data_IF_491566430559
#
_entry.id   IF_491566430559
#
_cell.length_a   1.000
_cell.length_b   1.000
_cell.length_c   1.000
_cell.angle_alpha   90.00
_cell.angle_beta   90.00
_cell.angle_gamma   90.00
#
_symmetry.space_group_name_H-M   'P 1'
#
loop_
_entity.id
_entity.type
_entity.pdbx_description
1 polymer ?
#
# COMPACT_ATOMS: atom_id res chain seq x y z
N UNK A 1 56.47 -31.74 67.80
CA UNK A 1 56.20 -29.88 67.89
C UNK A 1 56.00 -30.15 66.04
N UNK A 2 54.69 -30.01 66.11
CA UNK A 2 53.90 -30.54 64.72
C UNK A 2 53.50 -28.53 63.87
N UNK A 3 54.26 -28.25 62.99
CA UNK A 3 54.16 -27.16 62.43
C UNK A 3 53.05 -26.81 60.80
N UNK A 4 51.68 -26.57 61.53
CA UNK A 4 50.54 -26.25 60.31
C UNK A 4 50.95 -25.59 59.45
N UNK A 5 51.20 -25.80 58.26
CA UNK A 5 51.72 -25.00 56.91
C UNK A 5 49.69 -24.85 56.31
N UNK A 6 49.63 -23.80 56.49
CA UNK A 6 48.61 -22.91 56.11
C UNK A 6 48.77 -22.77 54.36
N UNK A 7 48.00 -23.23 53.73
CA UNK A 7 48.03 -23.06 51.94
C UNK A 7 46.78 -22.17 51.89
N UNK A 8 47.23 -20.86 51.66
CA UNK A 8 46.60 -19.50 50.50
C UNK A 8 46.03 -20.28 49.20
N UNK A 9 44.60 -20.80 49.18
CA UNK A 9 44.26 -21.15 47.87
C UNK A 9 43.89 -19.57 47.26
N UNK A 10 44.47 -18.94 45.78
CA UNK A 10 44.30 -17.75 45.10
C UNK A 10 43.62 -18.80 44.45
N UNK A 11 42.22 -18.16 44.33
CA UNK A 11 40.91 -17.70 43.34
C UNK A 11 41.28 -16.66 42.21
N UNK A 12 41.83 -17.04 41.35
CA UNK A 12 41.89 -16.51 40.11
C UNK A 12 40.51 -16.12 39.31
N UNK A 13 39.60 -15.18 39.88
CA UNK A 13 38.22 -14.75 38.66
C UNK A 13 38.71 -13.90 37.81
N UNK A 14 38.31 -14.87 36.96
CA UNK A 14 38.80 -14.45 34.88
C UNK A 14 37.87 -13.63 34.93
N UNK A 15 37.51 -11.96 34.81
CA UNK A 15 36.87 -11.14 34.05
C UNK A 15 36.70 -11.40 32.56
N UNK A 16 35.85 -11.84 31.90
CA UNK A 16 35.81 -12.62 30.90
C UNK A 16 34.73 -10.73 30.32
N UNK A 17 35.69 -9.59 29.68
CA UNK A 17 35.02 -8.75 29.10
C UNK A 17 34.70 -9.20 27.79
N UNK A 18 32.99 -9.38 27.87
CA UNK A 18 32.53 -8.77 26.54
C UNK A 18 33.10 -7.66 25.59
N UNK A 19 33.49 -7.38 25.07
CA UNK A 19 33.64 -6.52 23.23
C UNK A 19 31.93 -6.46 22.93
N UNK A 20 31.26 -5.97 23.47
CA UNK A 20 30.14 -5.78 22.35
C UNK A 20 30.59 -5.00 21.05
N UNK A 21 30.85 -6.19 19.94
CA UNK A 21 31.20 -5.37 18.58
C UNK A 21 30.44 -4.09 18.45
N UNK A 22 30.14 -2.87 17.97
CA UNK A 22 29.43 -1.75 17.11
C UNK A 22 28.21 -2.36 16.65
N UNK A 23 27.78 -2.92 16.57
CA UNK A 23 26.18 -2.88 15.30
C UNK A 23 26.55 -1.69 15.02
N UNK A 24 27.44 -1.90 13.79
CA UNK A 24 26.56 -1.07 12.41
C UNK A 24 24.93 -1.02 11.98
N UNK A 25 24.13 -0.29 12.55
CA UNK A 25 23.22 -0.14 11.85
C UNK A 25 23.49 0.91 10.20
N UNK A 26 22.76 0.00 9.60
CA UNK A 26 23.40 0.74 7.67
C UNK A 26 22.44 1.69 8.18
N UNK A 27 22.80 2.96 7.82
CA UNK A 27 21.86 3.94 7.36
C UNK A 27 21.64 3.83 6.24
N UNK A 28 20.14 2.78 6.05
CA UNK A 28 19.47 2.83 4.97
C UNK A 28 19.08 4.43 4.46
N UNK A 29 19.74 4.85 3.49
CA UNK A 29 19.19 6.14 2.88
C UNK A 29 17.79 5.49 2.78
N UNK A 30 16.86 6.32 3.48
CA UNK A 30 15.29 6.20 3.22
C UNK A 30 14.75 7.28 2.68
N UNK A 31 14.28 6.70 1.15
CA UNK A 31 13.86 7.72 0.32
C UNK A 31 13.10 9.19 0.58
N UNK A 32 13.39 10.44 0.65
CA UNK A 32 12.70 11.12 0.49
C UNK A 32 11.70 11.12 0.27
N UNK A 33 10.29 10.82 1.21
CA UNK A 33 9.12 10.71 0.24
C UNK A 33 8.00 11.44 1.12
N UNK A 34 7.51 12.69 -0.25
CA UNK A 34 6.47 13.95 -0.18
C UNK A 34 5.60 13.19 -0.18
N UNK A 35 4.09 13.25 0.41
CA UNK A 35 3.13 13.07 -0.08
C UNK A 35 2.02 14.33 -0.44
N UNK A 36 1.42 13.59 -1.68
CA UNK A 36 0.28 14.58 -2.28
C UNK A 36 -1.00 14.41 -2.62
N UNK A 37 -1.79 14.96 -1.86
CA UNK A 37 -3.25 14.81 -2.05
C UNK A 37 -3.52 14.72 -3.87
N UNK A 38 -4.08 13.72 -4.73
CA UNK A 38 -3.96 13.73 -5.76
C UNK A 38 -5.94 13.79 -6.06
N UNK A 39 -6.61 13.06 -5.42
CA UNK A 39 -7.88 13.40 -5.30
C UNK A 39 -8.81 13.25 -3.72
N UNK A 40 -9.69 13.76 -3.75
CA UNK A 40 -10.40 13.57 -2.54
C UNK A 40 -12.11 13.30 -2.36
N UNK A 41 -13.05 12.71 -1.48
CA UNK A 41 -14.04 12.55 -1.19
C UNK A 41 -14.37 11.12 -1.71
N UNK A 42 -13.33 10.39 -2.26
CA UNK A 42 -13.78 8.57 -2.05
C UNK A 42 -14.04 8.00 -0.94
N UNK A 43 -14.79 7.09 -1.11
CA UNK A 43 -15.59 6.13 -0.23
C UNK A 43 -15.07 4.72 -0.43
N UNK A 44 -14.24 4.53 -0.05
CA UNK A 44 -13.70 2.98 0.17
C UNK A 44 -12.70 2.66 -1.48
N UNK A 45 -12.07 3.59 -1.77
CA UNK A 45 -11.25 3.07 -2.81
C UNK A 45 -10.97 2.15 -2.65
N UNK A 46 -11.00 1.07 -3.55
CA UNK A 46 -10.19 0.30 -3.71
C UNK A 46 -8.61 -0.50 -5.04
N UNK A 47 -8.65 0.28 -5.95
CA UNK A 47 -7.67 0.39 -6.89
C UNK A 47 -7.44 1.43 -7.76
N UNK A 48 -6.59 1.68 -8.45
CA UNK A 48 -6.19 2.39 -9.43
C UNK A 48 -4.96 2.40 -10.88
N UNK A 49 -5.25 2.49 -11.68
CA UNK A 49 -4.75 2.48 -13.10
C UNK A 49 -4.87 3.78 -13.74
N UNK A 50 -3.11 4.00 -14.44
CA UNK A 50 -2.99 5.19 -15.12
C UNK A 50 -3.11 4.85 -16.48
N UNK A 51 -3.50 5.64 -17.09
CA UNK A 51 -3.06 6.13 -18.36
C UNK A 51 -1.65 6.88 -19.07
N UNK A 52 -0.82 6.49 -20.14
CA UNK A 52 0.29 7.28 -20.76
C UNK A 52 0.14 8.90 -20.20
N UNK A 53 -1.16 9.05 -20.65
CA UNK A 53 -1.62 10.52 -20.59
C UNK A 53 -1.72 11.25 -19.22
N UNK A 54 -1.70 10.48 -18.26
CA UNK A 54 -2.48 10.54 -16.57
C UNK A 54 -3.02 11.18 -16.49
N UNK A 55 -4.21 10.19 -17.46
CA UNK A 55 -5.37 10.11 -16.70
C UNK A 55 -5.56 8.83 -15.67
N UNK A 56 -6.52 9.09 -14.33
CA UNK A 56 -6.16 7.97 -13.06
C UNK A 56 -7.59 7.46 -12.98
N UNK A 57 -7.95 6.53 -13.49
CA UNK A 57 -8.87 5.47 -13.13
C UNK A 57 -9.18 5.13 -12.02
N UNK A 58 -10.21 5.35 -11.25
CA UNK A 58 -10.32 4.52 -9.75
C UNK A 58 -11.75 4.31 -9.53
N UNK A 59 -11.50 2.90 -8.67
CA UNK A 59 -12.87 2.08 -8.33
C UNK A 59 -12.75 2.18 -6.75
N UNK A 60 -14.17 2.35 -6.52
CA UNK A 60 -14.94 2.78 -5.30
C UNK A 60 -15.74 1.34 -4.69
N UNK A 61 -15.49 0.30 -3.49
CA UNK A 61 -15.72 -0.70 -3.46
C UNK A 61 -17.60 -0.65 -3.67
N UNK A 62 -18.08 0.18 -3.44
CA UNK A 62 -19.83 0.29 -3.29
C UNK A 62 -20.46 1.25 -4.16
N UNK A 63 -19.15 1.88 -5.25
CA UNK A 63 -19.97 3.06 -5.83
C UNK A 63 -19.69 3.07 -6.98
N UNK A 64 -18.52 2.58 -7.95
CA UNK A 64 -18.54 2.19 -9.33
C UNK A 64 -16.94 2.69 -9.33
N UNK A 65 -16.68 2.91 -11.02
CA UNK A 65 -15.59 3.03 -11.54
C UNK A 65 -15.36 5.09 -11.56
N UNK A 66 -14.44 5.35 -11.53
CA UNK A 66 -14.54 7.16 -11.66
C UNK A 66 -13.20 7.10 -12.89
N UNK A 67 -13.07 8.11 -13.91
CA UNK A 67 -12.20 8.78 -13.91
C UNK A 67 -11.59 10.27 -13.34
N UNK A 68 -10.59 10.40 -13.37
CA UNK A 68 -9.78 11.76 -12.89
C UNK A 68 -8.99 12.02 -14.30
N UNK A 69 -9.36 13.11 -15.09
CA UNK A 69 -8.38 13.42 -16.03
C UNK A 69 -6.98 13.83 -15.79
N UNK A 70 -6.07 14.11 -16.90
CA UNK A 70 -4.96 14.68 -16.29
C UNK A 70 -4.65 15.83 -16.36
N UNK A 71 -5.84 16.68 -16.77
CA UNK A 71 -6.80 18.41 -16.72
C UNK A 71 -7.14 18.66 -14.87
N UNK A 72 -7.73 17.32 -14.28
CA UNK A 72 -7.96 17.75 -13.05
C UNK A 72 -9.44 17.28 -13.14
N UNK A 73 -10.01 17.34 -14.09
CA UNK A 73 -11.50 16.91 -13.82
C UNK A 73 -12.04 15.52 -13.97
N UNK A 74 -13.27 15.53 -12.81
CA UNK A 74 -13.28 13.95 -12.48
C UNK A 74 -15.03 14.10 -13.13
N UNK A 75 -14.94 12.47 -13.68
CA UNK A 75 -15.85 11.97 -14.53
C UNK A 75 -16.40 10.28 -13.53
N UNK A 76 -17.66 10.45 -13.37
CA UNK A 76 -18.40 8.74 -12.62
C UNK A 76 -18.94 8.06 -13.80
N UNK A 77 -17.99 6.86 -14.14
CA UNK A 77 -18.12 5.96 -16.02
C UNK A 77 -19.15 5.17 -15.31
N UNK A 78 -19.21 4.77 -14.46
CA UNK A 78 -19.57 3.04 -14.31
C UNK A 78 -20.23 2.75 -12.68
N UNK A 79 -21.50 3.02 -12.79
CA UNK A 79 -22.11 2.62 -11.26
C UNK A 79 -22.87 1.66 -10.86
N UNK A 80 -23.19 1.16 -9.34
CA UNK A 80 -24.26 0.63 -9.29
C UNK A 80 -25.39 0.55 -9.53
N UNK A 81 -26.27 0.00 -9.98
CA UNK A 81 -27.69 -0.08 -10.09
C UNK A 81 -28.43 1.02 -9.31
N UNK A 82 -29.27 2.55 -9.77
CA UNK A 82 -29.80 3.31 -9.20
C UNK A 82 -28.40 4.09 -8.67
N UNK A 83 -27.15 4.17 -9.38
CA UNK A 83 -26.34 5.42 -8.49
C UNK A 83 -26.51 6.65 -9.60
N UNK A 84 -27.08 8.02 -8.58
CA UNK A 84 -26.74 8.80 -9.58
C UNK A 84 -25.39 9.49 -9.73
N UNK A 85 -25.11 9.78 -10.97
CA UNK A 85 -24.18 11.15 -11.60
C UNK A 85 -23.31 9.71 -12.39
N UNK A 86 -23.31 8.77 -12.44
CA UNK A 86 -22.38 7.78 -13.39
C UNK A 86 -23.22 7.60 -14.72
N UNK A 87 -22.30 7.87 -16.14
CA UNK A 87 -22.47 7.63 -17.12
C UNK A 87 -23.65 6.05 -17.52
N UNK A 88 -22.83 5.42 -16.92
CA UNK A 88 -24.11 4.09 -16.99
C UNK A 88 -24.04 3.57 -15.48
N UNK A 89 -24.80 2.42 -15.48
CA UNK A 89 -25.33 1.43 -14.11
C UNK A 89 -25.37 -0.05 -14.76
N UNK A 90 -24.76 -0.58 -13.89
CA UNK A 90 -24.83 -2.13 -13.90
C UNK A 90 -25.71 -2.70 -12.78
N UNK A 91 -26.65 -3.89 -13.39
CA UNK A 91 -27.50 -4.19 -12.46
C UNK A 91 -27.03 -5.62 -11.59
N UNK A 92 -25.97 -5.89 -11.86
CA UNK A 92 -25.29 -7.25 -11.34
C UNK A 92 -23.99 -6.78 -10.34
N UNK A 93 -23.70 -5.32 -10.13
CA UNK A 93 -22.66 -5.07 -9.34
C UNK A 93 -23.37 -5.22 -7.93
N UNK A 94 -23.11 -6.61 -7.47
CA UNK A 94 -23.14 -5.96 -5.93
C UNK A 94 -21.98 -5.94 -4.91
N UNK A 95 -22.71 -4.80 -3.99
CA UNK A 95 -21.71 -4.84 -2.40
C UNK A 95 -22.09 -5.19 -1.45
N UNK A 96 -21.26 -5.96 -0.74
CA UNK A 96 -21.30 -6.37 0.54
C UNK A 96 -20.21 -7.31 1.05
N UNK A 97 -19.83 -7.41 2.15
CA UNK A 97 -18.76 -7.56 2.97
C UNK A 97 -17.53 -7.14 2.14
N UNK A 98 -16.90 -8.40 1.60
CA UNK A 98 -15.57 -8.25 0.85
C UNK A 98 -15.80 -7.81 -0.92
N UNK A 99 -17.34 -8.02 -1.05
CA UNK A 99 -17.60 -8.28 -2.67
C UNK A 99 -18.29 -6.31 -3.21
N UNK A 100 -17.89 -6.35 -3.93
CA UNK A 100 -17.85 -4.88 -4.74
C UNK A 100 -17.36 -4.90 -5.91
N UNK A 101 -16.95 -3.39 -6.75
CA UNK A 101 -16.02 -2.85 -7.43
C UNK A 101 -14.56 -3.27 -7.22
N UNK A 102 -14.33 -3.78 -7.45
CA UNK A 102 -12.48 -3.83 -7.14
C UNK A 102 -11.47 -3.56 -7.81
N UNK A 103 -10.70 -4.76 -8.67
CA UNK A 103 -9.48 -4.38 -9.13
C UNK A 103 -10.04 -3.71 -10.62
N UNK A 104 -9.10 -2.70 -11.33
CA UNK A 104 -9.64 -2.16 -12.32
C UNK A 104 -7.83 -2.11 -13.16
N UNK A 105 -7.95 -2.82 -14.29
CA UNK A 105 -6.71 -2.76 -15.49
C UNK A 105 -7.58 -1.70 -17.08
N UNK A 106 -6.24 -1.38 -17.13
CA UNK A 106 -6.62 -0.80 -18.70
C UNK A 106 -6.19 -2.03 -19.67
N UNK A 107 -6.87 -2.11 -21.05
CA UNK A 107 -6.23 -2.54 -22.36
C UNK A 107 -4.68 -2.34 -22.40
N UNK A 108 -3.45 -3.04 -22.83
CA UNK A 108 -2.44 -2.73 -23.16
C UNK A 108 -3.12 -1.92 -24.86
N UNK A 109 -4.11 -1.78 -25.61
CA UNK A 109 -4.20 -1.34 -26.54
C UNK A 109 -5.12 -0.03 -25.89
N UNK A 110 -5.12 0.55 -24.60
CA UNK A 110 -5.75 1.30 -24.21
C UNK A 110 -6.36 2.47 -24.84
N UNK A 111 -5.09 3.31 -25.60
CA UNK A 111 -4.98 4.51 -26.52
C UNK A 111 -5.92 4.57 -27.72
N UNK A 112 -6.08 2.76 -28.28
CA UNK A 112 -7.09 2.71 -29.49
C UNK A 112 -8.37 2.20 -29.43
N UNK A 113 -8.59 0.89 -28.17
CA UNK A 113 -9.73 0.61 -28.29
C UNK A 113 -10.65 1.08 -27.19
N UNK A 114 -9.98 1.59 -26.22
CA UNK A 114 -10.86 1.93 -24.57
C UNK A 114 -11.28 0.97 -23.61
N UNK A 115 -10.46 0.43 -23.98
CA UNK A 115 -11.16 -0.90 -22.80
C UNK A 115 -10.56 -1.11 -21.80
N UNK A 116 -11.30 -0.74 -20.66
CA UNK A 116 -11.42 -1.24 -18.94
C UNK A 116 -11.82 -2.42 -18.80
N UNK A 117 -10.87 -3.16 -17.74
CA UNK A 117 -11.32 -4.30 -17.12
C UNK A 117 -11.44 -3.60 -15.93
N UNK A 118 -12.97 -4.59 -15.24
CA UNK A 118 -12.82 -4.21 -13.85
C UNK A 118 -13.57 -6.04 -13.30
N UNK A 119 -12.64 -6.15 -12.12
CA UNK A 119 -13.27 -6.79 -11.37
C UNK A 119 -14.40 -6.61 -10.57
N UNK A 120 -15.20 -7.30 -9.96
CA UNK A 120 -16.67 -7.11 -9.38
C UNK A 120 -16.95 -8.27 -8.53
#
# INVERSE_FOLDING_TARGET
MIKKSKLLSAVAIATASFIAAPSYADTMNTPDISAMSVMNGLENPWDMAFTNGGDMFVTEKCKGLSVKTSSGSVHALAGMKGSKGYASTFNDLFCSGQAGMMGVALDPNFNKNRRIYVAS
#
